data_IF_303882716351
#
_entry.id   IF_303882716351
#
_cell.length_a   1.000
_cell.length_b   1.000
_cell.length_c   1.000
_cell.angle_alpha   90.00
_cell.angle_beta   90.00
_cell.angle_gamma   90.00
#
_symmetry.space_group_name_H-M   'P 1'
#
loop_
_entity.id
_entity.type
_entity.pdbx_description
1 polymer ?
#
# COMPACT_ATOMS: atom_id res chain seq x y z
N UNK A 1 4.97 -3.10 13.81
CA UNK A 1 4.51 -2.44 13.16
C UNK A 1 5.24 -0.82 13.11
N UNK A 2 5.28 -0.59 13.90
CA UNK A 2 6.17 0.80 13.65
C UNK A 2 7.30 0.78 12.69
N UNK A 3 7.78 0.45 12.37
CA UNK A 3 8.50 0.69 10.88
C UNK A 3 7.47 0.53 9.62
N UNK A 4 6.77 -0.20 9.47
CA UNK A 4 5.49 -0.10 8.65
C UNK A 4 4.67 1.35 8.62
N UNK A 5 4.51 1.72 10.27
CA UNK A 5 3.53 2.90 10.28
C UNK A 5 4.61 4.34 9.78
N UNK A 6 5.66 4.11 10.41
CA UNK A 6 6.92 5.30 9.85
C UNK A 6 7.22 5.58 8.52
N UNK A 7 7.61 4.47 7.65
CA UNK A 7 7.13 4.07 6.27
C UNK A 7 6.42 4.75 5.71
N UNK A 8 4.94 4.32 5.98
CA UNK A 8 3.53 4.69 5.63
C UNK A 8 3.52 6.66 5.33
N UNK A 9 3.57 7.18 6.60
CA UNK A 9 3.83 8.33 7.17
C UNK A 9 4.42 9.00 6.15
N UNK A 10 5.89 8.51 6.15
CA UNK A 10 6.82 9.18 4.49
C UNK A 10 6.38 9.50 3.65
N UNK A 11 5.82 7.78 3.07
CA UNK A 11 4.66 8.02 1.31
C UNK A 11 3.68 8.92 1.56
N UNK A 12 3.25 8.86 2.64
CA UNK A 12 2.32 9.97 2.69
C UNK A 12 2.61 11.50 2.41
N UNK A 13 3.47 11.73 2.99
CA UNK A 13 3.85 13.01 2.98
C UNK A 13 4.47 13.30 1.47
N UNK A 14 5.67 13.02 1.49
CA UNK A 14 5.77 12.98 -0.02
C UNK A 14 4.97 13.32 -1.36
N UNK A 15 3.93 12.40 -1.36
CA UNK A 15 2.76 12.43 -1.90
C UNK A 15 1.67 13.37 -1.71
N UNK A 16 1.68 13.75 -0.26
CA UNK A 16 1.18 15.06 0.21
C UNK A 16 1.79 17.02 -0.63
N UNK A 17 2.92 16.73 -0.68
CA UNK A 17 4.29 17.17 -0.95
C UNK A 17 3.97 17.74 -2.39
N UNK A 18 3.86 16.13 -3.05
CA UNK A 18 4.21 16.17 -4.89
C UNK A 18 3.17 16.74 -5.11
N UNK A 19 1.41 16.43 -4.62
CA UNK A 19 0.42 17.18 -5.32
C UNK A 19 0.23 18.59 -5.40
N UNK A 20 1.30 18.61 -4.07
CA UNK A 20 0.77 20.48 -3.65
C UNK A 20 1.83 21.25 -5.06
N UNK A 21 3.36 20.69 -5.04
CA UNK A 21 4.28 21.37 -6.08
C UNK A 21 4.17 21.39 -7.24
N UNK A 22 2.66 20.38 -7.82
CA UNK A 22 2.21 20.41 -9.24
C UNK A 22 0.85 21.20 -9.60
N UNK A 23 0.60 22.03 -8.20
CA UNK A 23 -0.67 22.84 -8.02
C UNK A 23 -1.56 21.83 -8.01
N UNK A 24 -1.84 20.83 -7.61
CA UNK A 24 -2.71 19.77 -7.21
C UNK A 24 -3.13 20.13 -5.53
N UNK A 25 -4.12 19.06 -5.49
CA UNK A 25 -4.35 19.23 -3.31
C UNK A 25 -4.72 17.95 -2.92
N UNK A 26 -4.20 17.18 -2.07
CA UNK A 26 -3.97 16.15 -1.27
C UNK A 26 -5.49 16.22 -0.48
N UNK A 27 -5.99 15.01 -0.48
CA UNK A 27 -6.48 14.60 0.79
C UNK A 27 -6.46 15.36 1.93
N UNK A 28 -7.16 16.02 3.09
CA UNK A 28 -6.98 16.15 3.95
C UNK A 28 -6.79 15.82 5.80
N UNK A 29 -8.52 15.52 5.35
CA UNK A 29 -9.41 15.18 6.43
C UNK A 29 -9.26 13.49 6.58
N UNK A 30 -9.49 13.23 8.17
CA UNK A 30 -9.91 11.54 7.97
C UNK A 30 -11.12 11.22 7.20
N UNK A 31 -11.94 12.68 7.25
CA UNK A 31 -13.50 11.98 6.29
C UNK A 31 -13.15 11.74 5.15
N UNK A 32 -12.77 12.60 4.08
CA UNK A 32 -11.63 12.55 2.79
C UNK A 32 -11.21 10.65 2.62
N UNK A 33 -10.05 10.60 3.39
CA UNK A 33 -9.76 9.50 3.30
C UNK A 33 -10.94 8.07 3.49
N UNK A 34 -11.28 8.41 4.25
CA UNK A 34 -12.39 7.47 4.13
C UNK A 34 -13.58 7.17 3.38
N UNK A 35 -13.73 8.48 2.74
CA UNK A 35 -14.78 8.39 1.72
C UNK A 35 -14.33 7.85 0.31
N UNK A 36 -12.85 8.03 -0.03
CA UNK A 36 -12.07 7.62 -1.12
C UNK A 36 -10.81 5.94 -0.75
N UNK A 37 -11.23 5.65 0.30
CA UNK A 37 -10.27 4.70 0.50
C UNK A 37 -10.96 3.54 0.09
N UNK A 38 -10.48 1.99 -0.71
CA UNK A 38 -11.15 1.07 -0.72
C UNK A 38 -10.89 -0.14 0.30
N UNK A 39 -10.38 0.53 2.08
CA UNK A 39 -9.97 -0.20 2.49
C UNK A 39 -11.18 -0.64 3.57
N UNK A 40 -11.26 -1.77 4.61
CA UNK A 40 -12.21 -2.02 5.48
C UNK A 40 -11.53 -1.21 6.58
N UNK A 41 -13.34 -0.71 7.02
CA UNK A 41 -13.10 0.10 8.42
C UNK A 41 -13.52 -0.44 9.51
N UNK A 42 -14.05 -1.98 9.63
CA UNK A 42 -14.96 -2.42 10.41
C UNK A 42 -14.13 -3.07 11.94
N UNK A 43 -14.65 -2.29 12.83
CA UNK A 43 -14.71 -3.01 14.50
C UNK A 43 -14.74 -4.53 14.22
N UNK A 44 -13.05 -4.29 15.20
CA UNK A 44 -13.04 -5.68 15.68
C UNK A 44 -12.53 -5.78 16.73
N UNK A 45 -13.01 -7.32 17.48
CA UNK A 45 -12.62 -7.41 19.37
C UNK A 45 -11.21 -7.88 19.17
N UNK A 46 -10.60 -7.84 20.55
CA UNK A 46 -9.40 -8.66 20.58
C UNK A 46 -9.63 -10.03 20.18
N UNK A 47 -10.37 -10.95 20.42
CA UNK A 47 -10.27 -12.14 20.63
C UNK A 47 -10.31 -12.62 19.40
N UNK A 48 -11.65 -11.63 17.93
CA UNK A 48 -12.09 -12.27 16.93
C UNK A 48 -11.40 -13.17 15.91
N UNK A 49 -10.24 -12.20 16.07
CA UNK A 49 -8.72 -12.62 14.74
C UNK A 49 -7.67 -13.52 14.86
N UNK A 50 -7.22 -14.55 14.56
CA UNK A 50 -5.77 -14.95 15.14
C UNK A 50 -4.91 -14.07 14.59
N UNK A 51 -3.50 -14.21 15.16
CA UNK A 51 -2.21 -13.33 14.73
C UNK A 51 -1.95 -13.69 12.97
N UNK A 52 -2.29 -15.06 12.67
CA UNK A 52 -2.42 -15.15 11.02
C UNK A 52 -3.31 -14.56 9.92
N UNK A 53 -4.97 -14.18 11.14
CA UNK A 53 -5.58 -13.77 10.21
C UNK A 53 -5.06 -12.09 10.17
N UNK A 54 -4.67 -11.84 11.07
CA UNK A 54 -4.49 -10.27 11.02
C UNK A 54 -3.35 -10.13 10.27
N UNK A 55 -2.14 -10.93 9.67
CA UNK A 55 -0.96 -10.86 8.93
C UNK A 55 -1.57 -11.01 7.39
N UNK A 56 -2.96 -11.82 7.28
CA UNK A 56 -3.09 -12.56 6.18
C UNK A 56 -4.14 -10.65 5.47
N UNK A 57 -4.85 -10.35 6.38
CA UNK A 57 -5.21 -8.88 6.16
C UNK A 57 -4.42 -8.05 6.04
N UNK A 58 -3.42 -7.67 6.82
CA UNK A 58 -2.27 -6.81 6.23
C UNK A 58 -1.74 -7.53 4.88
N UNK A 59 -1.91 -8.09 4.84
CA UNK A 59 -1.34 -8.32 3.21
C UNK A 59 -1.78 -8.00 2.10
N UNK A 60 -3.14 -8.22 2.25
CA UNK A 60 -4.37 -7.88 1.19
C UNK A 60 -4.63 -6.60 1.25
N UNK A 61 -4.30 -5.62 2.68
CA UNK A 61 -4.54 -4.23 2.29
C UNK A 61 -2.70 -3.44 1.76
N UNK A 62 -2.07 -4.34 1.96
CA UNK A 62 -1.00 -3.74 1.08
C UNK A 62 -0.86 -4.21 -0.43
N UNK A 63 -1.45 -5.21 -0.15
CA UNK A 63 -1.34 -5.29 -2.16
C UNK A 63 -2.70 -4.86 -2.43
N UNK A 64 -3.67 -4.23 -1.57
CA UNK A 64 -4.81 -2.60 -2.48
C UNK A 64 -3.51 -1.64 -2.26
N UNK A 65 -2.98 -0.99 -1.39
CA UNK A 65 -1.79 -0.54 -2.11
C UNK A 65 -1.30 -0.16 -3.35
N UNK A 66 -0.25 -1.04 -3.40
CA UNK A 66 0.34 -1.41 -4.49
C UNK A 66 -0.14 -1.43 -5.60
N UNK A 67 -1.30 -1.77 -5.39
CA UNK A 67 -2.11 -1.55 -6.84
C UNK A 67 -2.82 -0.48 -7.26
N UNK A 68 -2.94 0.70 -6.42
CA UNK A 68 -2.67 1.81 -6.61
C UNK A 68 -1.80 2.60 -6.77
N UNK A 69 -0.78 2.25 -6.07
CA UNK A 69 0.77 2.93 -7.18
C UNK A 69 0.83 2.86 -8.32
N UNK A 70 0.30 1.12 -8.64
CA UNK A 70 0.19 0.61 -9.88
C UNK A 70 -0.27 1.98 -10.83
N UNK A 71 -1.30 2.25 -10.37
CA UNK A 71 -2.53 2.89 -11.54
C UNK A 71 -1.89 4.13 -11.62
N UNK A 72 -0.95 5.10 -10.43
CA UNK A 72 -0.37 6.14 -10.41
C UNK A 72 0.82 5.97 -11.15
N UNK A 73 1.58 4.86 -11.31
CA UNK A 73 2.51 4.85 -12.40
C UNK A 73 2.31 4.85 -13.96
N UNK A 74 1.15 4.11 -14.26
CA UNK A 74 0.26 4.11 -15.55
C UNK A 74 -0.28 5.55 -15.56
N UNK A 75 -0.71 6.99 -15.13
CA UNK A 75 -1.02 7.85 -15.11
C UNK A 75 -0.04 8.95 -15.30
N UNK A 76 0.93 8.78 -14.58
CA UNK A 76 2.04 9.36 -15.03
C UNK A 76 3.15 8.98 -15.87
N UNK A 77 2.96 7.75 -16.46
CA UNK A 77 3.51 7.59 -18.02
C UNK A 77 2.92 8.22 -19.01
N UNK A 78 1.50 8.30 -18.73
CA UNK A 78 0.69 8.74 -19.88
C UNK A 78 0.85 10.45 -20.03
N UNK A 79 1.10 11.31 -18.90
CA UNK A 79 1.50 12.42 -18.83
C UNK A 79 2.96 13.01 -18.74
N UNK A 80 3.60 11.93 -19.00
CA UNK A 80 5.07 12.05 -19.03
C UNK A 80 5.87 12.77 -17.46
N UNK A 81 4.90 12.82 -16.51
CA UNK A 81 5.55 12.94 -14.72
C UNK A 81 6.70 12.30 -14.39
N UNK A 82 7.40 11.91 -14.77
CA UNK A 82 8.85 10.91 -15.07
C UNK A 82 9.09 11.14 -13.21
N UNK A 83 9.27 12.59 -12.76
CA UNK A 83 9.76 12.42 -11.08
C UNK A 83 8.65 11.78 -10.35
N UNK A 84 7.72 12.16 -10.33
CA UNK A 84 6.08 11.69 -9.92
C UNK A 84 5.97 9.91 -10.28
N UNK A 85 6.39 9.62 -11.65
CA UNK A 85 6.80 7.77 -11.87
C UNK A 85 7.73 7.82 -11.12
N UNK A 86 8.48 7.94 -10.64
CA UNK A 86 9.64 7.29 -10.32
C UNK A 86 9.82 7.58 -8.78
N UNK A 87 9.06 8.85 -8.30
CA UNK A 87 9.00 8.28 -6.62
C UNK A 87 7.77 7.06 -6.13
N UNK A 88 6.61 6.54 -7.13
CA UNK A 88 5.34 5.84 -7.01
C UNK A 88 6.22 4.65 -7.59
N UNK A 89 7.25 4.52 -8.02
CA UNK A 89 7.91 3.00 -8.02
C UNK A 89 9.08 2.85 -7.26
N UNK A 90 9.29 3.78 -6.57
CA UNK A 90 9.80 3.28 -5.36
C UNK A 90 9.17 2.79 -4.28
N UNK A 91 7.93 3.62 -4.33
CA UNK A 91 6.84 3.31 -3.03
C UNK A 91 6.53 1.77 -3.23
N UNK A 92 5.89 1.76 -4.53
CA UNK A 92 5.87 0.34 -4.62
C UNK A 92 6.30 -0.94 -4.85
N UNK A 93 7.64 -0.85 -4.56
CA UNK A 93 8.73 -1.57 -4.53
C UNK A 93 9.03 -1.78 -3.27
N UNK A 94 8.94 -1.02 -2.26
CA UNK A 94 8.95 -1.06 -0.85
C UNK A 94 7.67 -1.77 -0.41
N UNK A 95 6.28 -1.52 -0.93
CA UNK A 95 5.46 -2.12 -0.47
C UNK A 95 5.34 -3.54 -0.96
N UNK A 96 5.88 -4.13 -2.36
CA UNK A 96 6.74 -5.54 -2.64
C UNK A 96 7.12 -5.84 -1.91
N UNK A 97 8.15 -5.21 -1.25
CA UNK A 97 9.22 -6.09 0.25
C UNK A 97 8.19 -6.64 1.29
N UNK A 98 7.33 -5.26 1.52
CA UNK A 98 6.70 -5.94 2.91
C UNK A 98 5.46 -7.05 2.19
N UNK A 99 5.10 -7.04 1.08
CA UNK A 99 4.05 -7.87 1.07
C UNK A 99 5.05 -9.34 0.99
N UNK A 100 6.56 -9.52 0.44
CA UNK A 100 7.18 -10.50 0.80
C UNK A 100 7.22 -11.31 2.17
N UNK A 101 7.35 -10.18 3.01
CA UNK A 101 8.15 -11.06 4.51
C UNK A 101 7.44 -11.17 4.78
N UNK A 102 5.38 -10.51 4.72
CA UNK A 102 4.71 -10.90 5.89
C UNK A 102 4.58 -12.68 5.06
N UNK A 103 4.24 -12.65 3.36
CA UNK A 103 4.01 -13.60 3.22
C UNK A 103 5.16 -14.89 3.80
N UNK A 104 6.48 -14.59 3.93
CA UNK A 104 7.29 -15.57 4.34
C UNK A 104 6.84 -16.22 5.56
N UNK A 105 6.61 -14.83 6.49
CA UNK A 105 5.84 -15.40 8.34
C UNK A 105 4.63 -16.23 7.97
N UNK A 106 3.74 -16.12 7.07
CA UNK A 106 2.39 -16.85 6.76
C UNK A 106 2.67 -17.97 6.00
N UNK A 107 4.33 -18.44 5.67
CA UNK A 107 4.75 -19.50 5.03
C UNK A 107 4.29 -19.48 3.88
N UNK A 108 3.63 -18.45 2.71
CA UNK A 108 3.45 -18.45 1.60
C UNK A 108 4.59 -18.12 0.53
N UNK A 109 4.54 -18.11 -0.46
CA UNK A 109 5.32 -17.62 -1.60
C UNK A 109 5.72 -16.28 -1.78
N UNK A 110 6.82 -15.14 -2.31
CA UNK A 110 6.55 -14.07 -2.65
C UNK A 110 5.98 -13.98 -3.06
N UNK A 111 5.19 -14.16 -4.35
CA UNK A 111 4.29 -14.31 -5.22
C UNK A 111 3.24 -15.85 -5.71
N UNK A 112 2.12 -15.58 -5.40
CA UNK A 112 0.92 -16.67 -5.28
C UNK A 112 0.78 -17.29 -6.72
N UNK A 113 1.94 -17.81 -7.23
CA UNK A 113 1.77 -18.69 -7.88
C UNK A 113 1.39 -19.76 -7.71
N UNK A 114 0.00 -20.49 -7.82
CA UNK A 114 -0.06 -21.75 -7.31
C UNK A 114 1.02 -22.70 -7.34
N UNK A 115 1.84 -23.06 -6.67
CA UNK A 115 2.27 -24.32 -6.79
C UNK A 115 1.47 -25.54 -6.78
N UNK A 116 0.60 -25.98 -7.85
CA UNK A 116 0.45 -26.63 -8.33
C UNK A 116 1.40 -27.93 -8.17
N UNK A 117 1.82 -28.54 -7.34
CA UNK A 117 2.95 -30.03 -7.37
C UNK A 117 4.08 -29.51 -7.35
N UNK A 118 5.12 -29.36 -6.17
CA UNK A 118 6.41 -29.98 -6.04
C UNK A 118 6.20 -30.97 -5.09
#
# INVERSE_FOLDING_TARGET
>A
MDDYHDQLADQLDNVAERLIAINGSPYATTHEFIDHTGLPDEKITWDQLTMRDFMQRLVDQFKYLRNQYQKGIEITDDEKDFPTQDMLNGFKEAIDKNIWMINAYLGKGPMMINNVNR
#
